data_IF_117397568191
#
_entry.id   IF_117397568191
#
_cell.length_a   1.000
_cell.length_b   1.000
_cell.length_c   1.000
_cell.angle_alpha   90.00
_cell.angle_beta   90.00
_cell.angle_gamma   90.00
#
_symmetry.space_group_name_H-M   'P 1'
#
loop_
_entity.id
_entity.type
_entity.pdbx_description
1 polymer ?
#
# COMPACT_ATOMS: atom_id res chain seq x y z
N UNK A 1 -44.07 -24.62 57.54
CA UNK A 1 -43.13 -25.46 56.99
C UNK A 1 -42.06 -24.88 55.64
N UNK A 2 -41.17 -24.39 56.24
CA UNK A 2 -40.54 -23.64 54.92
C UNK A 2 -39.14 -24.48 54.59
N UNK A 3 -39.33 -24.74 53.21
CA UNK A 3 -38.36 -25.53 53.24
C UNK A 3 -37.14 -24.29 52.15
N UNK A 4 -35.96 -24.71 52.78
CA UNK A 4 -35.13 -23.83 52.63
C UNK A 4 -34.22 -24.91 51.19
N UNK A 5 -34.49 -23.89 50.47
CA UNK A 5 -33.51 -24.46 48.74
C UNK A 5 -32.04 -24.23 48.96
N UNK A 6 -31.23 -25.67 49.06
CA UNK A 6 -29.96 -24.94 49.06
C UNK A 6 -29.56 -24.82 47.50
N UNK A 7 -29.14 -23.32 47.52
CA UNK A 7 -28.64 -23.21 45.72
C UNK A 7 -27.04 -24.28 46.16
N UNK A 8 -26.96 -25.08 44.72
CA UNK A 8 -25.60 -25.92 44.62
C UNK A 8 -24.62 -25.04 43.84
N UNK A 9 -23.69 -24.64 44.69
CA UNK A 9 -22.10 -23.69 43.93
C UNK A 9 -21.55 -24.94 43.22
N UNK A 10 -21.62 -24.12 41.98
CA UNK A 10 -20.76 -24.88 41.09
C UNK A 10 -19.79 -25.08 41.24
N UNK A 11 -19.03 -26.29 41.61
CA UNK A 11 -17.37 -26.15 41.43
C UNK A 11 -16.79 -26.02 40.31
N UNK A 12 -16.22 -24.76 40.22
CA UNK A 12 -15.49 -24.55 38.98
C UNK A 12 -14.47 -26.09 38.86
N UNK A 13 -14.25 -26.33 37.89
CA UNK A 13 -13.48 -27.82 37.71
C UNK A 13 -12.03 -26.61 37.99
N UNK A 14 -10.73 -26.76 39.00
CA UNK A 14 -9.77 -26.33 39.05
C UNK A 14 -8.68 -26.29 37.26
N UNK A 15 -8.40 -27.17 37.28
CA UNK A 15 -8.12 -27.23 35.78
C UNK A 15 -8.32 -26.91 34.40
N UNK A 16 -9.46 -26.68 34.32
CA UNK A 16 -10.16 -25.97 33.18
C UNK A 16 -9.60 -24.52 33.54
N UNK A 17 -10.06 -24.01 35.01
CA UNK A 17 -9.32 -22.69 35.07
C UNK A 17 -8.51 -22.40 35.08
N UNK A 18 -7.06 -23.69 35.47
CA UNK A 18 -5.68 -22.85 34.63
C UNK A 18 -5.90 -22.91 33.20
N UNK A 19 -6.55 -23.78 32.47
CA UNK A 19 -6.48 -23.68 31.01
C UNK A 19 -7.10 -22.54 30.37
N UNK A 20 -8.25 -22.02 31.11
CA UNK A 20 -8.68 -20.67 30.73
C UNK A 20 -7.56 -19.62 30.87
N UNK A 21 -6.66 -19.45 32.23
CA UNK A 21 -5.48 -18.08 32.24
C UNK A 21 -4.53 -18.51 31.19
N UNK A 22 -4.06 -19.75 31.16
CA UNK A 22 -2.99 -20.37 30.63
C UNK A 22 -3.45 -19.55 28.66
N UNK A 23 -4.85 -20.06 28.37
CA UNK A 23 -5.47 -19.53 27.07
C UNK A 23 -5.31 -17.22 26.75
N UNK A 24 -5.60 -16.81 27.86
CA UNK A 24 -5.72 -15.57 28.49
C UNK A 24 -4.91 -14.86 28.41
N UNK A 25 -3.08 -15.56 29.14
CA UNK A 25 -1.71 -15.15 28.98
C UNK A 25 -1.08 -15.64 27.90
N UNK A 26 -1.42 -16.14 26.86
CA UNK A 26 -1.28 -16.70 25.56
C UNK A 26 -1.54 -15.23 24.55
N UNK A 27 -2.75 -14.97 24.63
CA UNK A 27 -3.67 -14.09 23.88
C UNK A 27 -3.00 -12.41 24.02
N UNK A 28 -2.57 -12.32 25.70
CA UNK A 28 -1.90 -10.78 26.28
C UNK A 28 -0.30 -10.98 25.54
N UNK A 29 -0.13 -12.14 25.51
CA UNK A 29 1.64 -12.11 24.70
C UNK A 29 1.35 -12.03 23.65
N UNK A 30 0.74 -12.78 22.94
CA UNK A 30 0.27 -12.31 21.43
C UNK A 30 -0.33 -10.98 20.73
N UNK A 31 -1.17 -10.68 21.92
CA UNK A 31 -1.32 -9.00 21.88
C UNK A 31 -0.08 -7.74 22.09
N UNK A 32 0.96 -7.97 23.11
CA UNK A 32 1.95 -7.19 23.12
C UNK A 32 2.83 -7.37 22.57
N UNK A 33 3.05 -8.74 21.65
CA UNK A 33 3.96 -8.66 20.72
C UNK A 33 3.70 -8.14 19.33
N UNK A 34 2.24 -7.96 19.09
CA UNK A 34 1.57 -7.14 17.99
C UNK A 34 1.81 -5.50 18.08
N UNK A 35 2.05 -5.11 19.25
CA UNK A 35 1.57 -3.76 19.90
C UNK A 35 2.84 -3.16 19.65
N UNK A 36 3.89 -3.90 19.68
CA UNK A 36 5.85 -3.65 19.85
C UNK A 36 6.36 -3.88 18.33
N UNK A 37 5.78 -4.31 17.58
CA UNK A 37 6.13 -4.36 15.94
C UNK A 37 5.52 -3.06 15.25
N UNK A 38 6.72 -2.21 15.05
CA UNK A 38 7.12 -1.17 14.39
C UNK A 38 6.42 -1.60 12.69
N UNK A 39 5.57 -0.91 11.97
CA UNK A 39 5.42 -0.86 10.95
C UNK A 39 6.50 -0.58 9.56
N UNK A 40 6.57 -1.67 8.45
CA UNK A 40 7.68 -1.25 7.98
C UNK A 40 8.20 0.27 7.38
N UNK A 41 7.38 0.92 7.21
CA UNK A 41 7.04 2.56 6.36
C UNK A 41 7.16 3.38 7.54
N UNK A 42 7.21 3.09 9.18
CA UNK A 42 6.96 3.86 10.61
C UNK A 42 8.81 4.03 10.62
N UNK A 43 8.25 5.63 10.64
CA UNK A 43 9.53 6.41 10.88
C UNK A 43 10.50 6.29 9.13
N UNK A 44 10.01 6.08 8.40
CA UNK A 44 10.75 6.63 6.85
C UNK A 44 10.59 8.15 6.59
N UNK A 45 12.03 8.63 6.48
CA UNK A 45 11.79 10.08 5.84
C UNK A 45 11.48 9.76 4.36
N UNK A 46 10.78 10.43 3.53
CA UNK A 46 10.13 10.53 2.09
C UNK A 46 11.31 11.41 1.67
N UNK A 47 11.60 11.49 -0.02
CA UNK A 47 12.91 12.03 -0.67
C UNK A 47 11.93 13.60 -0.34
N UNK A 48 13.20 14.49 -0.94
CA UNK A 48 12.77 16.10 -0.67
C UNK A 48 11.56 15.91 -1.97
N UNK A 49 12.15 15.43 -3.22
CA UNK A 49 10.81 15.79 -3.94
C UNK A 49 9.61 15.18 -3.89
N UNK A 50 9.35 14.56 -3.10
CA UNK A 50 8.04 14.08 -2.43
C UNK A 50 7.37 15.30 -1.60
N UNK A 51 6.04 15.42 -2.24
CA UNK A 51 5.33 16.53 -1.28
C UNK A 51 4.28 15.61 -0.75
N UNK A 52 4.14 15.70 0.25
CA UNK A 52 3.15 14.79 1.78
C UNK A 52 1.44 15.42 1.58
N UNK A 53 0.96 15.00 1.09
CA UNK A 53 -0.63 15.24 0.83
C UNK A 53 -1.69 14.44 0.84
N UNK A 54 -1.67 13.63 2.21
CA UNK A 54 -2.37 12.60 2.11
C UNK A 54 -3.74 12.77 2.27
N UNK A 55 -4.49 11.83 2.00
CA UNK A 55 -6.25 11.31 1.76
C UNK A 55 -6.60 12.15 3.02
N UNK A 56 -7.73 12.29 3.65
CA UNK A 56 -8.59 12.27 4.60
C UNK A 56 -9.13 10.95 4.84
N UNK A 57 -8.53 10.62 5.92
CA UNK A 57 -9.12 9.41 6.68
C UNK A 57 -10.91 8.39 6.17
N UNK A 58 -10.71 7.48 5.44
CA UNK A 58 -12.52 7.13 5.26
C UNK A 58 -12.57 5.99 4.49
N UNK A 59 -13.29 4.92 4.28
CA UNK A 59 -13.43 3.70 3.73
C UNK A 59 -13.44 3.25 2.46
N UNK A 60 -13.22 4.76 1.69
CA UNK A 60 -13.16 4.70 0.10
C UNK A 60 -12.21 4.56 -0.49
N UNK A 61 -11.06 5.56 0.09
CA UNK A 61 -9.45 5.62 -0.53
C UNK A 61 -8.65 5.79 0.38
N UNK A 62 -8.76 5.45 1.85
CA UNK A 62 -8.03 5.44 3.37
C UNK A 62 -8.88 5.07 4.05
N UNK A 63 -8.30 3.82 4.19
CA UNK A 63 -9.18 2.97 5.35
C UNK A 63 -8.23 3.45 6.56
N UNK A 64 -7.23 3.58 6.27
CA UNK A 64 -6.30 3.52 7.89
C UNK A 64 -6.00 2.25 8.18
N UNK A 65 -5.97 1.23 7.44
CA UNK A 65 -5.91 -0.44 7.47
C UNK A 65 -4.14 0.05 7.82
N UNK A 66 -3.26 -0.54 8.96
CA UNK A 66 -1.80 -0.96 8.64
C UNK A 66 -1.94 -1.65 7.39
N UNK A 67 -0.45 -1.23 7.20
CA UNK A 67 0.45 -1.83 5.93
C UNK A 67 1.36 -2.77 7.20
N UNK A 68 1.46 -3.96 6.88
CA UNK A 68 2.31 -5.00 8.05
C UNK A 68 3.46 -5.31 6.96
N UNK A 69 3.02 -5.52 5.92
CA UNK A 69 4.46 -6.28 5.13
C UNK A 69 4.49 -4.90 4.13
N UNK A 70 6.06 -4.71 3.47
CA UNK A 70 6.06 -4.30 2.24
C UNK A 70 6.90 -5.15 1.25
N UNK A 71 6.10 -6.03 0.47
CA UNK A 71 7.14 -7.05 -0.08
C UNK A 71 7.02 -7.10 -2.35
N UNK A 72 6.87 -5.28 -2.48
CA UNK A 72 6.76 -5.22 -3.78
C UNK A 72 6.41 -3.83 -3.62
N UNK A 73 6.29 -3.45 -5.12
CA UNK A 73 6.13 -2.30 -5.42
C UNK A 73 5.37 -2.68 -7.04
N UNK A 74 4.08 -1.65 -6.91
CA UNK A 74 3.10 -2.08 -8.22
C UNK A 74 2.87 -0.81 -8.73
N UNK A 75 3.15 -0.70 -10.34
CA UNK A 75 3.11 0.36 -11.10
C UNK A 75 1.86 0.26 -11.86
N UNK A 76 1.31 1.61 -11.55
CA UNK A 76 -0.03 1.54 -12.20
C UNK A 76 0.15 2.82 -13.41
N UNK A 77 -0.83 3.15 -14.34
CA UNK A 77 -1.14 4.45 -15.29
C UNK A 77 -2.21 4.74 -14.41
N UNK A 78 -2.81 5.95 -14.52
CA UNK A 78 -3.71 7.00 -14.12
C UNK A 78 -5.04 6.29 -15.42
N UNK A 79 -6.15 6.42 -15.10
CA UNK A 79 -7.13 5.90 -16.18
C UNK A 79 -7.63 7.14 -17.41
N UNK A 80 -6.80 8.27 -16.67
CA UNK A 80 -7.32 9.63 -17.66
C UNK A 80 -6.20 10.65 -18.20
N UNK A 81 -5.90 10.62 -19.01
CA UNK A 81 -4.25 10.88 -19.96
C UNK A 81 -4.70 12.40 -19.57
N UNK A 82 -3.66 13.11 -19.42
CA UNK A 82 -3.21 14.65 -19.59
C UNK A 82 -3.75 15.13 -18.52
N UNK A 83 -4.11 14.21 -17.13
CA UNK A 83 -4.34 15.08 -16.10
C UNK A 83 -3.06 14.85 -15.08
N UNK A 84 -3.05 15.43 -13.83
CA UNK A 84 -2.21 16.04 -12.97
C UNK A 84 -2.15 15.43 -11.85
N UNK A 85 -0.81 15.16 -11.21
CA UNK A 85 -0.77 14.68 -10.14
C UNK A 85 -2.06 15.09 -8.83
N UNK A 86 -2.03 16.16 -8.84
CA UNK A 86 -3.05 16.18 -7.94
C UNK A 86 -4.48 16.55 -8.38
N UNK A 87 -4.58 16.48 -9.56
CA UNK A 87 -6.05 15.98 -9.97
C UNK A 87 -6.14 14.55 -9.65
N UNK A 88 -5.66 14.05 -9.95
CA UNK A 88 -6.18 12.04 -9.14
C UNK A 88 -5.80 12.20 -7.72
N UNK A 89 -5.34 12.78 -7.00
CA UNK A 89 -5.10 12.85 -5.66
C UNK A 89 -6.12 13.19 -5.19
N UNK A 90 -6.70 14.46 -5.76
CA UNK A 90 -7.85 15.21 -5.49
C UNK A 90 -9.53 13.94 -5.89
N UNK A 91 -9.10 13.14 -7.02
CA UNK A 91 -10.29 12.49 -7.57
C UNK A 91 -10.26 11.41 -6.36
N UNK A 92 -9.17 10.55 -5.80
CA UNK A 92 -9.11 9.70 -4.51
C UNK A 92 -9.56 10.55 -3.48
N UNK A 93 -9.37 11.50 -3.24
CA UNK A 93 -9.85 12.23 -1.46
C UNK A 93 -11.85 12.85 -1.79
N UNK A 94 -11.89 12.87 -3.00
CA UNK A 94 -13.54 13.26 -3.35
C UNK A 94 -14.53 11.81 -3.16
N UNK A 95 -13.65 10.53 -3.21
CA UNK A 95 -14.29 9.17 -3.07
C UNK A 95 -14.84 9.20 -1.88
N UNK A 96 -14.38 9.98 -0.16
CA UNK A 96 -15.31 9.78 0.64
C UNK A 96 -16.42 10.59 0.41
N UNK A 97 -16.61 11.48 -0.66
CA UNK A 97 -17.81 12.16 -0.42
C UNK A 97 -18.57 10.82 -1.48
N UNK A 98 -18.36 10.75 -2.57
CA UNK A 98 -18.99 10.31 -4.02
C UNK A 98 -19.65 8.79 -3.67
N UNK A 99 -18.82 8.14 -2.50
CA UNK A 99 -18.70 6.87 -2.84
C UNK A 99 -18.96 6.05 -4.05
N UNK A 100 -18.58 6.24 -5.09
CA UNK A 100 -18.45 5.83 -6.35
C UNK A 100 -18.13 4.30 -6.28
N UNK A 101 -16.81 4.72 -6.11
CA UNK A 101 -15.63 3.35 -6.07
C UNK A 101 -14.68 3.14 -4.25
N UNK A 102 -13.79 1.94 -4.67
CA UNK A 102 -13.12 2.26 -3.35
C UNK A 102 -11.08 2.03 -3.94
N UNK A 103 -10.37 3.21 -4.44
CA UNK A 103 -9.25 3.46 -5.30
C UNK A 103 -8.60 4.35 -4.13
N UNK A 104 -7.25 4.37 -4.74
CA UNK A 104 -6.29 5.31 -4.30
C UNK A 104 -4.98 4.62 -4.36
N UNK A 105 -3.75 5.16 -4.09
CA UNK A 105 -2.55 5.03 -4.50
C UNK A 105 -1.28 5.58 -3.53
N UNK A 106 -0.38 4.75 -2.76
CA UNK A 106 0.43 5.32 -2.09
C UNK A 106 1.30 6.24 -2.67
N UNK A 107 1.82 6.60 -3.84
CA UNK A 107 1.91 8.09 -4.90
C UNK A 107 1.31 7.54 -6.06
N UNK A 108 1.02 9.13 -6.06
CA UNK A 108 0.75 9.56 -7.66
C UNK A 108 2.11 10.37 -8.04
N UNK A 109 2.54 10.32 -9.29
CA UNK A 109 3.88 10.77 -10.53
C UNK A 109 3.26 11.61 -11.24
N UNK A 110 3.26 12.73 -11.51
CA UNK A 110 2.39 13.59 -11.99
C UNK A 110 3.43 14.15 -13.73
N UNK A 111 2.95 14.81 -14.37
CA UNK A 111 3.36 14.96 -15.66
C UNK A 111 4.77 15.60 -15.49
N UNK A 112 4.74 16.59 -14.83
CA UNK A 112 6.52 17.48 -14.60
C UNK A 112 7.29 16.38 -13.69
N UNK A 113 6.81 15.58 -13.26
CA UNK A 113 7.73 15.24 -12.33
C UNK A 113 7.67 14.99 -10.85
N UNK A 114 6.19 16.18 -10.88
CA UNK A 114 6.41 15.72 -9.50
C UNK A 114 5.61 14.84 -8.76
N UNK A 115 5.77 14.75 -7.83
CA UNK A 115 5.10 13.52 -6.67
C UNK A 115 4.30 13.27 -5.41
N UNK A 116 3.72 13.55 -5.02
CA UNK A 116 2.49 13.17 -4.37
C UNK A 116 2.31 12.25 -3.23
N UNK A 117 2.67 12.31 -2.23
CA UNK A 117 1.98 11.00 -1.27
C UNK A 117 1.01 11.12 -0.76
N UNK A 118 -0.03 10.25 -1.12
CA UNK A 118 -1.42 9.98 -1.24
C UNK A 118 -2.03 9.01 0.37
N UNK A 119 -1.27 8.23 0.63
CA UNK A 119 -1.61 7.70 1.37
C UNK A 119 -0.16 6.76 1.82
N UNK A 120 -0.19 6.74 3.53
CA UNK A 120 1.03 6.62 4.15
C UNK A 120 1.92 5.21 3.96
N UNK A 121 2.53 5.04 3.72
CA UNK A 121 3.38 4.09 3.88
C UNK A 121 3.56 3.07 5.17
N UNK A 122 2.34 3.29 6.12
CA UNK A 122 2.45 2.65 7.41
C UNK A 122 0.69 1.87 6.81
N UNK A 123 -0.04 2.80 6.00
CA UNK A 123 -1.28 2.37 6.16
C UNK A 123 -1.65 1.44 4.45
N UNK A 124 -2.65 0.60 4.00
CA UNK A 124 -2.71 -0.30 2.90
C UNK A 124 -3.38 0.92 1.58
N UNK A 125 -3.03 1.00 0.76
CA UNK A 125 -3.93 1.80 -0.44
C UNK A 125 -4.47 0.55 -1.32
N UNK A 126 -6.20 1.11 -2.01
CA UNK A 126 -6.67 0.02 -2.72
C UNK A 126 -6.19 0.70 -4.28
N UNK A 127 -5.15 -0.26 -4.82
CA UNK A 127 -4.89 0.08 -6.36
C UNK A 127 -4.31 -1.39 -6.69
N UNK A 128 -4.02 -2.11 -6.05
CA UNK A 128 -3.55 -3.63 -6.61
C UNK A 128 -4.12 -4.61 -6.46
N UNK A 129 -5.70 -5.04 -5.75
CA UNK A 129 -6.48 -5.86 -5.64
C UNK A 129 -5.67 -6.69 -3.69
N UNK A 130 -5.33 -8.06 -4.44
CA UNK A 130 -4.59 -8.97 -3.25
C UNK A 130 -3.60 -8.23 -2.88
N UNK A 131 -2.59 -7.64 -3.90
CA UNK A 131 -1.47 -7.40 -3.45
C UNK A 131 -2.09 -5.78 -2.63
N UNK A 132 -2.86 -5.32 -2.27
CA UNK A 132 -2.92 -3.90 -1.40
C UNK A 132 -2.43 -4.60 -0.38
N UNK A 133 -2.15 -5.52 0.13
CA UNK A 133 -2.04 -5.46 1.69
C UNK A 133 -0.70 -5.84 1.90
N UNK A 134 0.30 -5.84 0.85
CA UNK A 134 1.71 -6.06 1.24
C UNK A 134 2.50 -5.52 0.12
N UNK A 135 2.09 -4.34 -0.55
CA UNK A 135 2.70 -3.62 -2.00
C UNK A 135 2.61 -2.04 -1.38
N UNK A 136 3.53 -1.19 -2.11
CA UNK A 136 3.38 0.08 -2.01
C UNK A 136 2.96 0.26 -3.87
N UNK A 137 1.91 1.19 -3.86
CA UNK A 137 1.28 1.64 -5.05
C UNK A 137 1.65 2.98 -5.57
N UNK A 138 2.19 2.59 -6.94
CA UNK A 138 2.47 4.51 -7.59
C UNK A 138 1.84 4.64 -8.41
N UNK A 139 0.90 5.29 -8.69
CA UNK A 139 -0.10 5.77 -10.03
C UNK A 139 0.63 7.15 -10.65
N UNK A 140 0.74 6.53 -12.00
CA UNK A 140 1.54 7.60 -12.76
C UNK A 140 0.42 7.99 -14.01
N UNK A 141 0.74 9.47 -14.29
CA UNK A 141 0.27 9.98 -14.99
C UNK A 141 1.07 10.34 -16.27
N UNK A 142 0.21 10.23 -17.20
CA UNK A 142 1.19 10.06 -18.84
C UNK A 142 0.23 11.06 -19.60
N UNK A 143 0.67 11.69 -21.12
CA UNK A 143 -0.12 13.03 -21.60
C UNK A 143 -0.70 12.35 -22.34
N UNK A 144 -0.95 11.06 -22.82
CA UNK A 144 -2.21 10.86 -24.19
C UNK A 144 -2.42 9.58 -23.55
N UNK A 145 -3.47 8.67 -24.63
CA UNK A 145 -3.93 7.38 -24.64
C UNK A 145 -2.95 6.62 -25.23
N UNK A 146 -1.49 6.54 -25.06
CA UNK A 146 -0.43 5.79 -25.24
C UNK A 146 -0.19 5.30 -24.33
N UNK A 147 -0.14 5.75 -23.16
CA UNK A 147 0.39 5.76 -21.85
C UNK A 147 1.71 5.58 -22.18
N UNK A 148 2.48 6.06 -22.81
CA UNK A 148 3.92 6.62 -22.45
C UNK A 148 4.05 7.59 -21.66
N UNK A 149 4.98 7.24 -20.56
CA UNK A 149 5.94 8.31 -20.08
C UNK A 149 6.30 9.62 -20.46
N UNK A 150 6.04 10.55 -20.18
CA UNK A 150 7.24 11.82 -20.72
C UNK A 150 8.73 11.57 -19.44
N UNK A 151 9.67 11.85 -20.87
CA UNK A 151 10.77 11.93 -19.87
C UNK A 151 10.87 12.34 -18.68
N UNK A 152 10.76 13.37 -18.03
CA UNK A 152 10.88 13.80 -16.45
C UNK A 152 10.01 12.69 -15.81
N UNK A 153 8.74 12.35 -16.38
CA UNK A 153 7.65 11.48 -15.31
C UNK A 153 8.70 10.17 -15.38
N UNK A 154 9.22 9.51 -16.78
CA UNK A 154 9.43 8.15 -16.45
C UNK A 154 11.00 8.65 -15.21
N UNK A 155 11.71 9.49 -15.59
CA UNK A 155 13.24 9.84 -14.50
C UNK A 155 12.05 9.71 -13.14
N UNK A 156 11.64 10.08 -12.75
CA UNK A 156 10.95 10.71 -11.70
C UNK A 156 10.55 8.91 -10.89
N UNK A 157 9.69 8.22 -12.07
CA UNK A 157 8.92 6.99 -12.00
C UNK A 157 10.40 5.92 -10.99
N UNK A 158 11.38 5.57 -11.83
CA UNK A 158 12.69 5.18 -11.84
C UNK A 158 13.42 5.81 -10.59
N UNK A 159 13.23 6.79 -10.03
CA UNK A 159 13.63 7.51 -8.91
C UNK A 159 13.25 7.01 -7.56
N UNK A 160 11.92 6.98 -7.44
CA UNK A 160 10.73 6.74 -6.73
C UNK A 160 10.95 5.26 -6.09
N UNK A 161 10.37 4.77 -7.69
CA UNK A 161 10.68 3.03 -7.56
C UNK A 161 12.22 2.65 -6.90
N UNK A 162 13.32 3.11 -7.27
CA UNK A 162 14.66 2.91 -6.69
C UNK A 162 14.91 3.27 -5.27
N UNK A 163 14.38 4.23 -4.77
CA UNK A 163 14.27 4.44 -3.26
C UNK A 163 13.32 3.99 -2.58
N UNK A 164 11.85 3.41 -3.07
CA UNK A 164 11.44 2.33 -2.02
C UNK A 164 12.01 0.71 -2.24
N UNK A 165 12.68 -0.13 -3.42
CA UNK A 165 13.19 -1.29 -3.11
C UNK A 165 14.49 -0.70 -2.24
N UNK A 166 15.49 0.51 -2.62
CA UNK A 166 16.95 0.16 -1.60
C UNK A 166 16.07 1.07 -0.04
N UNK A 167 14.83 1.10 0.53
CA UNK A 167 14.38 1.78 1.88
C UNK A 167 13.58 0.46 2.11
N UNK A 168 13.31 -0.54 1.29
CA UNK A 168 12.62 -1.57 2.21
C UNK A 168 13.44 -3.02 1.47
N UNK A 169 14.60 -3.14 1.39
CA UNK A 169 14.75 -3.91 1.07
C UNK A 169 14.36 -5.60 -0.43
N UNK A 170 13.90 -5.07 -1.55
CA UNK A 170 13.16 -5.31 -2.46
C UNK A 170 14.34 -5.77 -3.83
N UNK A 171 14.07 -6.91 -4.24
CA UNK A 171 14.59 -7.06 -5.09
C UNK A 171 13.63 -6.42 -6.76
N UNK A 172 14.40 -5.92 -7.64
CA UNK A 172 13.69 -5.24 -8.77
C UNK A 172 13.06 -5.93 -9.52
N UNK A 173 14.02 -6.89 -9.89
CA UNK A 173 13.83 -8.05 -10.72
C UNK A 173 12.08 -8.54 -10.34
N UNK A 174 11.89 -8.91 -9.43
CA UNK A 174 10.69 -10.14 -8.66
C UNK A 174 9.64 -9.25 -8.34
N UNK A 175 10.53 -7.36 -7.32
CA UNK A 175 9.69 -7.15 -6.78
C UNK A 175 8.79 -5.65 -6.85
N UNK A 176 9.78 -5.35 -8.11
CA UNK A 176 8.75 -4.06 -8.99
C UNK A 176 7.98 -4.90 -9.92
N UNK A 177 6.77 -4.82 -9.75
CA UNK A 177 5.46 -5.43 -10.67
C UNK A 177 4.85 -4.40 -11.34
N UNK A 178 4.14 -4.97 -12.64
CA UNK A 178 3.04 -4.45 -13.26
C UNK A 178 1.52 -4.28 -12.22
N UNK A 179 0.42 -3.74 -12.20
CA UNK A 179 -0.86 -4.28 -12.29
C UNK A 179 -1.67 -5.22 -12.78
N UNK A 180 -0.99 -5.31 -14.17
CA UNK A 180 -1.40 -6.45 -15.28
C UNK A 180 -0.78 -7.75 -14.31
N UNK A 181 0.76 -7.62 -13.81
CA UNK A 181 0.85 -8.87 -13.21
C UNK A 181 0.01 -9.85 -11.91
N UNK A 182 -0.46 -8.81 -11.75
CA UNK A 182 -1.99 -9.10 -10.38
C UNK A 182 -2.72 -9.74 -10.77
N UNK A 183 -3.60 -8.96 -11.86
CA UNK A 183 -4.98 -8.94 -13.01
C UNK A 183 -5.19 -9.62 -13.75
N UNK A 184 -3.93 -9.44 -15.04
CA UNK A 184 -4.19 -9.28 -16.11
C UNK A 184 -4.80 -8.25 -16.86
N UNK A 185 -5.40 -7.12 -15.65
CA UNK A 185 -5.43 -5.79 -16.40
C UNK A 185 -4.27 -5.56 -17.11
N UNK A 186 -4.31 -4.25 -18.09
CA UNK A 186 -3.62 -3.72 -19.18
C UNK A 186 -3.32 -2.54 -18.50
N UNK A 187 -2.14 -2.37 -17.37
CA UNK A 187 -2.26 -1.52 -16.71
C UNK A 187 -0.11 -2.07 -15.98
N UNK A 188 0.30 -0.79 -16.18
CA UNK A 188 0.53 0.08 -17.00
C UNK A 188 0.43 -0.29 -18.66
N UNK A 189 -0.96 0.28 -18.98
CA UNK A 189 -0.86 0.25 -20.72
C UNK A 189 0.38 -0.41 -21.40
N UNK A 190 1.41 1.09 -21.77
CA UNK A 190 2.42 1.34 -22.55
C UNK A 190 3.58 0.11 -22.11
N UNK A 191 3.99 -0.19 -20.70
CA UNK A 191 4.61 -1.30 -20.72
C UNK A 191 4.42 -3.02 -20.14
N UNK A 192 2.84 -3.07 -20.80
CA UNK A 192 1.99 -4.13 -20.71
C UNK A 192 2.39 -4.33 -22.79
N UNK A 193 2.11 -3.20 -23.56
CA UNK A 193 1.87 -3.35 -24.75
C UNK A 193 3.48 -3.05 -25.22
N UNK A 194 4.45 -2.61 -24.49
CA UNK A 194 5.89 -2.61 -24.83
C UNK A 194 6.30 -3.45 -23.82
N UNK A 195 6.72 -5.32 -23.88
CA UNK A 195 7.64 -5.66 -22.83
C UNK A 195 9.11 -5.10 -22.76
N UNK A 196 9.80 -5.19 -23.65
CA UNK A 196 10.87 -4.55 -23.62
C UNK A 196 11.03 -3.21 -23.15
N UNK A 197 10.29 -2.06 -23.23
CA UNK A 197 10.19 -0.81 -22.10
C UNK A 197 10.23 -1.41 -20.66
N UNK A 198 9.29 -2.20 -20.26
CA UNK A 198 9.36 -2.80 -19.01
C UNK A 198 10.31 -3.08 -18.52
N UNK A 199 11.44 -3.84 -18.91
CA UNK A 199 12.61 -4.60 -18.99
C UNK A 199 13.73 -3.33 -18.58
N UNK A 200 13.63 -2.65 -19.79
CA UNK A 200 14.48 -1.17 -19.55
C UNK A 200 14.16 -0.41 -18.32
N UNK A 201 13.06 -0.17 -17.72
CA UNK A 201 12.68 0.57 -16.76
C UNK A 201 13.08 -0.13 -15.41
N UNK A 202 13.05 -1.39 -15.44
CA UNK A 202 13.31 -2.03 -13.93
C UNK A 202 15.39 -2.14 -14.07
N UNK A 203 15.61 -2.44 -15.31
CA UNK A 203 17.36 -2.05 -15.36
C UNK A 203 17.68 -0.56 -15.31
N UNK A 204 16.78 0.52 -15.72
CA UNK A 204 17.14 2.00 -15.17
C UNK A 204 16.86 1.57 -13.80
N UNK A 205 16.24 1.24 -13.05
CA UNK A 205 15.83 1.08 -11.46
C UNK A 205 16.95 0.42 -10.60
N UNK A 206 17.65 -0.02 -11.67
CA UNK A 206 18.76 -1.03 -11.17
C UNK A 206 20.14 0.04 -11.20
N UNK A 207 19.94 0.24 -12.30
CA UNK A 207 21.12 1.06 -12.68
C UNK A 207 20.95 2.90 -11.70
N UNK A 208 20.06 3.37 -11.11
CA UNK A 208 19.61 4.24 -10.30
C UNK A 208 20.03 3.75 -8.64
N UNK A 209 19.80 2.65 -8.58
CA UNK A 209 20.30 1.39 -6.95
C UNK A 209 21.75 1.72 -7.33
N UNK A 210 22.72 1.51 -8.01
CA UNK A 210 23.89 1.45 -7.87
C UNK A 210 24.62 2.43 -7.26
N UNK A 211 25.68 2.28 -6.41
CA UNK A 211 26.95 3.28 -5.51
C UNK A 211 27.25 3.98 -6.56
#
# INVERSE_FOLDING_TARGET
>A
MARHKRKRRRDVNPILLVIVLVLLLANVVVFLRREGRSLPGEGVRLPDYVTADYLVKNEWSRPGTPLTKINGVVIHDVGNPGTSAQANRNYFNGLALSHETSASAHFVVGLKGEVIACVPLTEVAYASNERNADTVSIEVCHPDETGEYSAVTYERVVELTAWLCGTFDLDVQEDVIRHYDVTGKICPKYYVEHPEAWEQLKADVEAKMAP
#
